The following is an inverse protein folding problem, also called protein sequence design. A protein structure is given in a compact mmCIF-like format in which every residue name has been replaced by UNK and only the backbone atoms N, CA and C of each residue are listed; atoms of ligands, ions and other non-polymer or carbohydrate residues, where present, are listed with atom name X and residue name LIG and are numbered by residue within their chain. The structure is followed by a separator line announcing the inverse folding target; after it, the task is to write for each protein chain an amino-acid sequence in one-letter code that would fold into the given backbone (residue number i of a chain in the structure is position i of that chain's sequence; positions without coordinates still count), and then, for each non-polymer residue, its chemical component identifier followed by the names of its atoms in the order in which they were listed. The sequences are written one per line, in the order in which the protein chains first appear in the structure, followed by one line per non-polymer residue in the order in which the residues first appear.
data_IF_770795252224
#
_entry.id   IF_770795252224
#
_cell.length_a   1.000
_cell.length_b   1.000
_cell.length_c   1.000
_cell.angle_alpha   90.00
_cell.angle_beta   90.00
_cell.angle_gamma   90.00
#
_symmetry.space_group_name_H-M   'P 1'
#
loop_
_entity.id
_entity.type
_entity.pdbx_description
1 polymer ?
#
# COMPACT_ATOMS: atom_id res chain seq x y z
N UNK A 1 -17.95 19.99 -13.14
CA UNK A 1 -18.76 20.60 -13.25
C UNK A 1 -20.14 19.90 -14.32
N UNK A 2 -19.79 19.09 -14.67
CA UNK A 2 -20.28 17.92 -16.07
C UNK A 2 -21.26 17.71 -14.60
N UNK A 3 -21.60 16.69 -13.89
CA UNK A 3 -22.92 16.50 -12.86
C UNK A 3 -23.37 17.41 -12.48
N UNK A 4 -23.30 18.67 -12.37
CA UNK A 4 -23.93 19.29 -11.91
C UNK A 4 -24.90 19.87 -13.12
N UNK A 5 -24.14 19.73 -14.56
CA UNK A 5 -25.15 20.34 -15.73
C UNK A 5 -25.65 19.03 -16.00
N UNK A 6 -25.90 18.03 -16.19
CA UNK A 6 -26.57 17.05 -16.13
C UNK A 6 -27.65 16.40 -15.28
N UNK A 7 -27.25 16.43 -13.66
CA UNK A 7 -28.18 15.68 -13.20
C UNK A 7 -28.70 16.87 -11.75
N UNK A 8 -28.27 18.11 -12.02
CA UNK A 8 -28.82 18.98 -10.97
C UNK A 8 -30.33 19.06 -11.19
N UNK A 9 -31.51 19.05 -10.69
CA UNK A 9 -33.06 18.79 -10.16
C UNK A 9 -33.07 17.86 -10.97
N UNK A 10 -32.19 16.79 -10.53
CA UNK A 10 -33.10 15.27 -11.18
C UNK A 10 -33.54 14.44 -10.20
N UNK A 11 -34.24 13.85 -10.25
CA UNK A 11 -34.90 12.41 -8.84
C UNK A 11 -34.04 11.31 -9.64
N UNK A 12 -33.70 10.62 -8.32
CA UNK A 12 -33.16 9.31 -8.11
C UNK A 12 -34.51 8.68 -8.41
N UNK A 13 -34.00 7.33 -9.63
CA UNK A 13 -35.40 6.79 -9.66
C UNK A 13 -34.92 5.77 -9.29
N UNK A 14 -34.21 4.87 -9.34
CA UNK A 14 -33.45 3.72 -9.28
C UNK A 14 -31.98 3.82 -8.99
N UNK A 15 -31.55 2.57 -7.99
CA UNK A 15 -30.32 1.89 -7.93
C UNK A 15 -30.21 0.00 -7.92
N UNK A 16 -29.49 -0.01 -9.03
CA UNK A 16 -29.08 -1.83 -9.48
C UNK A 16 -27.72 -1.40 -9.66
N UNK A 17 -27.72 -3.12 -8.92
CA UNK A 17 -26.08 -3.85 -8.63
C UNK A 17 -26.67 -4.76 -9.24
N UNK A 18 -25.45 -5.23 -10.61
CA UNK A 18 -25.86 -6.92 -11.31
C UNK A 18 -24.96 -7.50 -10.21
N UNK A 19 -25.85 -8.61 -10.18
CA UNK A 19 -25.14 -10.01 -9.51
C UNK A 19 -24.00 -10.22 -9.43
N UNK A 20 -23.07 -10.22 -8.02
CA UNK A 20 -21.75 -10.42 -7.93
C UNK A 20 -21.15 -10.01 -8.67
N UNK A 21 -21.20 -8.53 -9.36
CA UNK A 21 -20.32 -7.30 -9.77
C UNK A 21 -20.32 -6.23 -8.75
N UNK A 22 -18.87 -5.46 -8.61
CA UNK A 22 -18.59 -4.37 -7.74
C UNK A 22 -19.36 -3.30 -8.93
N UNK A 23 -20.21 -2.73 -9.03
CA UNK A 23 -21.17 -2.02 -9.84
C UNK A 23 -22.35 -1.58 -9.62
N UNK A 24 -22.17 -0.17 -9.49
CA UNK A 24 -23.25 0.45 -9.15
C UNK A 24 -24.21 1.56 -10.49
N UNK A 25 -25.52 1.14 -10.97
CA UNK A 25 -26.26 2.01 -12.33
C UNK A 25 -27.18 2.64 -10.87
N UNK A 26 -26.83 4.21 -11.21
CA UNK A 26 -27.85 5.11 -10.36
C UNK A 26 -28.81 5.47 -11.58
N UNK A 27 -29.74 5.24 -11.67
CA UNK A 27 -30.97 5.75 -12.91
C UNK A 27 -31.52 6.82 -12.00
N UNK A 28 -31.25 8.20 -12.89
CA UNK A 28 -31.91 9.73 -12.68
C UNK A 28 -33.46 10.11 -13.98
N UNK A 29 -34.32 10.03 -13.30
CA UNK A 29 -35.08 10.53 -14.17
C UNK A 29 -34.89 12.82 -14.17
N UNK A 30 -34.74 13.12 -15.44
CA UNK A 30 -33.69 14.48 -15.44
C UNK A 30 -34.56 14.99 -16.43
N UNK A 31 -34.26 16.61 -16.82
CA UNK A 31 -34.66 16.90 -17.95
C UNK A 31 -33.50 17.28 -18.60
N UNK A 32 -33.68 16.85 -19.85
CA UNK A 32 -32.74 17.79 -21.04
C UNK A 32 -32.68 19.20 -21.38
N UNK A 33 -31.65 19.81 -21.88
CA UNK A 33 -30.83 21.10 -22.63
C UNK A 33 -32.48 21.92 -23.21
N UNK A 34 -33.28 20.67 -23.74
CA UNK A 34 -34.29 21.09 -24.79
C UNK A 34 -36.15 21.41 -23.30
N UNK A 35 -35.55 21.12 -21.96
CA UNK A 35 -36.89 20.83 -21.36
C UNK A 35 -37.43 19.32 -21.51
N UNK A 36 -36.81 18.48 -22.40
CA UNK A 36 -37.73 17.26 -22.40
C UNK A 36 -37.28 16.24 -21.17
N UNK A 37 -38.23 15.91 -20.69
CA UNK A 37 -37.66 14.75 -19.72
C UNK A 37 -37.00 13.26 -20.49
N UNK A 38 -36.06 12.99 -19.83
CA UNK A 38 -35.03 12.18 -20.16
C UNK A 38 -34.54 11.14 -18.71
N UNK A 39 -34.24 10.00 -19.14
CA UNK A 39 -33.39 9.65 -17.89
C UNK A 39 -31.88 9.25 -18.35
N UNK A 40 -31.08 9.47 -17.02
CA UNK A 40 -29.22 9.44 -17.63
C UNK A 40 -28.97 8.84 -16.25
N UNK A 41 -28.24 7.64 -16.52
CA UNK A 41 -27.81 6.58 -15.67
C UNK A 41 -25.95 7.16 -15.14
N UNK A 42 -25.68 7.42 -14.36
CA UNK A 42 -24.58 7.06 -13.34
C UNK A 42 -23.91 6.33 -12.92
N UNK A 43 -22.77 5.91 -13.69
CA UNK A 43 -22.60 4.34 -13.10
C UNK A 43 -20.78 4.18 -12.71
N UNK A 44 -21.05 3.80 -11.53
CA UNK A 44 -19.60 3.58 -10.62
C UNK A 44 -19.42 2.11 -10.91
N UNK A 45 -18.65 2.15 -11.58
CA UNK A 45 -17.33 0.83 -11.35
C UNK A 45 -16.15 0.79 -10.16
N UNK A 46 -16.32 0.15 -8.94
CA UNK A 46 -15.46 -0.17 -8.11
C UNK A 46 -14.55 -1.11 -8.04
N UNK A 47 -13.40 -1.43 -8.95
CA UNK A 47 -12.63 -2.11 -9.18
C UNK A 47 -11.17 -1.76 -8.97
N UNK A 48 -11.05 -1.47 -8.07
CA UNK A 48 -9.62 -0.92 -7.22
C UNK A 48 -9.46 0.33 -8.09
N UNK A 49 -7.81 0.24 -8.64
CA UNK A 49 -7.16 1.14 -9.15
C UNK A 49 -8.38 1.51 -10.84
N UNK A 50 -9.04 0.89 -11.13
CA UNK A 50 -9.37 0.70 -12.19
C UNK A 50 -11.24 1.17 -12.01
N UNK A 51 -11.20 1.67 -10.89
CA UNK A 51 -12.53 2.71 -10.34
C UNK A 51 -13.03 3.83 -11.62
N UNK A 52 -14.01 3.77 -11.93
CA UNK A 52 -14.70 4.89 -13.25
C UNK A 52 -15.98 5.12 -11.90
N UNK A 53 -16.44 6.23 -12.89
CA UNK A 53 -17.34 6.85 -12.45
C UNK A 53 -18.29 7.28 -14.24
N UNK A 54 -18.95 6.86 -14.73
CA UNK A 54 -19.26 7.09 -15.75
C UNK A 54 -21.07 7.73 -16.00
N UNK A 55 -21.05 8.66 -16.63
CA UNK A 55 -22.40 9.63 -17.24
C UNK A 55 -23.07 8.75 -18.61
N UNK A 56 -24.19 8.56 -18.48
CA UNK A 56 -24.70 7.93 -19.99
C UNK A 56 -26.10 8.60 -20.36
N UNK A 57 -26.65 8.90 -21.30
CA UNK A 57 -27.65 9.71 -21.42
C UNK A 57 -28.84 8.68 -21.94
N UNK A 58 -29.95 8.92 -22.22
CA UNK A 58 -30.89 8.13 -22.23
C UNK A 58 -30.88 6.70 -23.29
N UNK A 59 -29.68 7.50 -24.08
CA UNK A 59 -29.39 6.04 -25.78
C UNK A 59 -28.29 5.24 -24.96
N UNK A 60 -28.35 5.70 -23.88
CA UNK A 60 -26.90 4.45 -23.18
C UNK A 60 -25.35 4.97 -23.94
N UNK A 61 -25.31 5.96 -24.39
CA UNK A 61 -23.87 6.45 -25.17
C UNK A 61 -22.88 7.41 -23.57
N UNK A 62 -22.46 7.56 -23.47
CA UNK A 62 -21.06 7.55 -22.41
C UNK A 62 -20.77 9.56 -22.69
N UNK A 63 -21.67 10.00 -22.07
CA UNK A 63 -21.84 11.91 -22.05
C UNK A 63 -20.29 12.27 -21.68
N UNK A 64 -20.07 11.46 -20.26
CA UNK A 64 -18.60 11.26 -19.42
C UNK A 64 -18.19 10.59 -18.59
N UNK A 65 -16.56 10.47 -18.64
CA UNK A 65 -16.58 9.65 -17.33
C UNK A 65 -15.18 10.12 -16.79
N UNK A 66 -15.17 9.72 -15.83
CA UNK A 66 -13.93 10.31 -14.74
C UNK A 66 -12.41 9.58 -15.39
N UNK A 67 -12.54 8.55 -15.61
CA UNK A 67 -11.30 8.30 -16.21
C UNK A 67 -11.46 7.72 -17.96
N UNK A 68 -11.33 8.08 -18.95
CA UNK A 68 -11.37 8.19 -20.05
C UNK A 68 -10.41 6.62 -20.37
N UNK A 69 -10.83 5.61 -21.24
CA UNK A 69 -10.17 4.45 -21.59
C UNK A 69 -10.29 4.44 -23.41
N UNK A 70 -9.07 4.87 -23.95
CA UNK A 70 -8.94 4.66 -25.00
C UNK A 70 -8.57 2.79 -25.79
N UNK A 71 -8.24 3.23 -26.79
CA UNK A 71 -7.94 1.27 -27.14
C UNK A 71 -6.72 1.26 -26.67
N UNK A 72 -5.53 2.19 -26.54
CA UNK A 72 -3.87 2.11 -26.44
C UNK A 72 -4.08 1.44 -24.76
N UNK A 73 -5.26 1.67 -24.42
CA UNK A 73 -5.59 0.85 -22.83
C UNK A 73 -5.99 0.32 -22.49
N UNK A 74 -6.82 -0.16 -23.67
CA UNK A 74 -8.01 -1.69 -23.22
C UNK A 74 -8.17 -1.59 -25.04
N UNK A 75 -7.66 -2.91 -25.56
CA UNK A 75 -8.55 -3.46 -26.90
C UNK A 75 -9.75 -4.12 -26.74
N UNK A 76 -10.20 -4.43 -25.17
CA UNK A 76 -11.20 -4.77 -24.68
C UNK A 76 -12.51 -4.29 -24.31
N UNK A 77 -12.19 -2.87 -24.54
CA UNK A 77 -13.35 -2.06 -23.82
C UNK A 77 -12.78 -0.65 -23.71
N UNK A 78 -13.24 0.37 -24.31
CA UNK A 78 -13.42 1.37 -24.63
C UNK A 78 -14.43 2.11 -23.56
N UNK A 79 -13.88 3.79 -22.69
CA UNK A 79 -14.71 4.38 -22.46
C UNK A 79 -14.57 5.60 -22.71
N UNK A 80 -15.05 5.68 -23.39
CA UNK A 80 -15.20 7.63 -24.13
C UNK A 80 -16.40 8.60 -24.77
N UNK A 81 -16.48 9.65 -24.68
CA UNK A 81 -17.33 10.21 -24.87
C UNK A 81 -18.06 10.13 -26.17
N UNK A 82 -19.39 9.84 -26.42
CA UNK A 82 -19.83 9.28 -27.50
C UNK A 82 -20.35 7.71 -27.79
N UNK A 83 -19.25 7.29 -27.40
CA UNK A 83 -19.74 5.84 -26.91
C UNK A 83 -20.64 5.43 -26.44
N UNK A 84 -20.94 3.59 -27.11
CA UNK A 84 -22.02 3.13 -26.08
C UNK A 84 -21.49 2.77 -24.68
N UNK A 85 -22.05 2.85 -23.25
CA UNK A 85 -21.62 1.84 -22.50
C UNK A 85 -21.82 0.32 -22.20
N UNK A 86 -20.65 0.01 -22.43
CA UNK A 86 -20.59 -1.53 -22.09
C UNK A 86 -20.60 -2.02 -20.85
N UNK A 87 -21.37 -2.82 -20.03
CA UNK A 87 -20.68 -3.62 -18.94
C UNK A 87 -18.93 -4.20 -18.81
N UNK A 88 -18.33 -3.98 -17.37
CA UNK A 88 -17.53 -4.91 -17.64
C UNK A 88 -17.56 -6.48 -17.92
N UNK A 89 -16.21 -7.25 -18.91
CA UNK A 89 -16.69 -8.48 -19.18
C UNK A 89 -16.92 -9.11 -18.01
N UNK A 90 -17.80 -10.04 -17.86
CA UNK A 90 -17.79 -11.28 -16.41
C UNK A 90 -16.47 -11.84 -16.67
N UNK A 91 -16.06 -11.82 -15.14
CA UNK A 91 -15.64 -13.07 -15.25
C UNK A 91 -16.21 -14.31 -15.03
N UNK A 92 -15.54 -15.42 -15.69
CA UNK A 92 -15.65 -16.73 -15.94
C UNK A 92 -15.77 -17.17 -14.77
N UNK A 93 -16.59 -17.15 -13.38
CA UNK A 93 -17.04 -17.48 -12.11
C UNK A 93 -18.51 -17.55 -12.14
N UNK A 94 -18.52 -18.51 -11.13
CA UNK A 94 -20.11 -18.74 -10.47
C UNK A 94 -20.74 -17.93 -9.77
N UNK A 95 -22.18 -17.76 -10.01
CA UNK A 95 -22.81 -16.92 -8.92
C UNK A 95 -22.95 -18.24 -7.60
N UNK A 96 -22.57 -18.14 -6.53
CA UNK A 96 -22.80 -19.22 -5.60
C UNK A 96 -24.30 -19.70 -4.95
N UNK A 97 -25.25 -18.28 -5.25
CA UNK A 97 -26.70 -18.70 -5.10
C UNK A 97 -27.33 -19.71 -6.17
N UNK A 98 -26.91 -19.30 -7.71
CA UNK A 98 -27.12 -20.30 -8.30
C UNK A 98 -26.75 -21.14 -8.84
N UNK A 99 -25.96 -21.90 -7.77
CA UNK A 99 -25.15 -23.14 -7.86
C UNK A 99 -25.93 -24.54 -7.22
N UNK A 100 -25.81 -24.94 -8.15
CA UNK A 100 -26.55 -26.20 -7.61
C UNK A 100 -26.05 -27.57 -6.61
N UNK A 101 -26.12 -28.13 -5.70
CA UNK A 101 -25.10 -29.22 -4.76
C UNK A 101 -24.57 -30.48 -6.09
N UNK A 102 -25.22 -30.63 -7.01
CA UNK A 102 -24.74 -31.35 -8.34
C UNK A 102 -24.11 -30.60 -9.22
N UNK A 103 -23.85 -29.23 -9.14
CA UNK A 103 -23.20 -28.53 -9.89
C UNK A 103 -21.79 -28.12 -9.10
N UNK A 104 -21.96 -28.59 -7.56
CA UNK A 104 -21.10 -28.48 -6.62
C UNK A 104 -20.18 -29.63 -6.72
N UNK A 105 -20.17 -30.61 -6.26
CA UNK A 105 -20.07 -32.41 -7.10
C UNK A 105 -19.35 -31.65 -8.24
N UNK A 106 -19.87 -31.63 -9.32
CA UNK A 106 -19.19 -31.73 -10.73
C UNK A 106 -18.22 -30.91 -10.97
N UNK A 107 -17.82 -29.51 -10.22
CA UNK A 107 -17.13 -28.72 -9.77
C UNK A 107 -15.68 -29.54 -8.85
N UNK A 108 -16.01 -29.93 -8.06
CA UNK A 108 -15.21 -30.58 -6.88
C UNK A 108 -14.56 -31.84 -7.28
N UNK A 109 -14.80 -32.63 -8.59
CA UNK A 109 -14.48 -33.72 -9.03
C UNK A 109 -13.86 -33.22 -10.26
N UNK A 110 -13.61 -32.45 -10.97
CA UNK A 110 -12.64 -32.01 -11.72
C UNK A 110 -10.51 -31.85 -10.90
N UNK A 111 -9.58 -32.00 -11.75
CA UNK A 111 -8.51 -31.97 -11.58
C UNK A 111 -7.76 -30.76 -10.69
N UNK A 112 -8.29 -29.35 -11.32
CA UNK A 112 -8.58 -28.05 -10.49
C UNK A 112 -8.63 -28.07 -9.30
N UNK A 113 -9.39 -28.93 -8.62
CA UNK A 113 -10.22 -28.95 -7.45
C UNK A 113 -9.17 -29.55 -6.08
N UNK A 114 -7.59 -30.39 -6.54
CA UNK A 114 -6.99 -30.60 -5.96
C UNK A 114 -5.80 -29.32 -5.63
N UNK A 115 -6.39 -28.57 -4.61
CA UNK A 115 -5.76 -26.94 -4.15
C UNK A 115 -6.53 -26.98 -2.85
N UNK A 116 -6.50 -26.25 -1.96
CA UNK A 116 -7.26 -25.56 -0.98
C UNK A 116 -8.30 -24.53 -1.20
N UNK A 117 -9.37 -25.21 -0.33
CA UNK A 117 -10.57 -24.88 -0.20
C UNK A 117 -10.95 -23.13 -0.30
N UNK A 118 -10.08 -22.80 0.54
CA UNK A 118 -10.31 -20.78 0.41
C UNK A 118 -9.86 -20.62 -1.11
N UNK A 119 -8.84 -20.81 -1.94
CA UNK A 119 -8.48 -20.67 -3.00
C UNK A 119 -9.22 -21.19 -4.15
N UNK A 120 -9.56 -22.54 -4.09
CA UNK A 120 -10.70 -23.22 -4.93
C UNK A 120 -12.17 -22.02 -5.09
N UNK A 121 -12.79 -21.68 -3.88
CA UNK A 121 -14.11 -20.90 -3.72
C UNK A 121 -13.58 -19.69 -4.54
N UNK A 122 -12.23 -18.81 -3.83
CA UNK A 122 -11.86 -17.58 -4.72
C UNK A 122 -11.95 -17.52 -6.44
N UNK A 123 -11.57 -18.91 -6.95
CA UNK A 123 -11.11 -19.53 -8.47
C UNK A 123 -12.40 -19.72 -9.06
N UNK A 124 -13.43 -19.88 -8.23
CA UNK A 124 -14.38 -20.88 -9.13
C UNK A 124 -16.33 -20.06 -8.92
N UNK A 125 -16.25 -18.65 -7.76
CA UNK A 125 -17.24 -18.50 -7.24
C UNK A 125 -16.78 -16.79 -7.19
N UNK A 126 -17.76 -16.04 -7.63
CA UNK A 126 -18.21 -14.28 -7.71
C UNK A 126 -18.42 -13.80 -6.85
N UNK A 127 -17.77 -12.74 -6.05
CA UNK A 127 -18.80 -12.19 -4.92
C UNK A 127 -18.20 -12.69 -3.45
N UNK A 128 -17.06 -13.90 -3.55
CA UNK A 128 -16.44 -14.06 -2.55
C UNK A 128 -15.50 -13.19 -2.02
N UNK A 129 -15.40 -12.69 -0.91
CA UNK A 129 -13.74 -11.88 -0.42
C UNK A 129 -12.81 -13.23 0.16
N UNK A 130 -12.00 -13.10 0.16
CA UNK A 130 -10.85 -13.78 0.93
C UNK A 130 -10.89 -14.13 2.55
N UNK A 131 -11.74 -13.31 3.11
CA UNK A 131 -11.96 -13.32 4.29
C UNK A 131 -13.31 -14.17 4.69
N UNK A 132 -14.79 -14.18 3.73
CA UNK A 132 -15.46 -15.63 3.52
C UNK A 132 -15.06 -16.50 3.02
N UNK A 133 -14.21 -17.07 2.08
CA UNK A 133 -13.38 -18.15 1.56
C UNK A 133 -12.86 -19.10 2.65
N UNK A 134 -11.78 -17.93 3.76
CA UNK A 134 -11.40 -18.42 4.34
C UNK A 134 -12.13 -19.08 5.58
N UNK A 135 -13.17 -18.20 5.74
CA UNK A 135 -13.99 -18.62 7.04
C UNK A 135 -15.07 -19.61 6.55
N UNK A 136 -15.38 -20.19 5.34
CA UNK A 136 -16.08 -21.30 5.00
C UNK A 136 -14.93 -22.50 4.67
N UNK A 137 -14.19 -22.87 4.48
CA UNK A 137 -12.99 -23.34 4.70
C UNK A 137 -13.19 -23.93 6.82
N UNK A 138 -12.51 -22.65 7.09
CA UNK A 138 -12.59 -22.93 8.88
C UNK A 138 -14.08 -23.11 9.39
N UNK A 139 -14.94 -23.00 9.15
CA UNK A 139 -16.36 -23.90 9.46
C UNK A 139 -16.56 -25.02 9.08
N UNK A 140 -16.40 -25.44 7.76
CA UNK A 140 -15.98 -26.93 7.65
C UNK A 140 -15.13 -27.74 8.11
N UNK A 141 -14.13 -27.73 8.06
CA UNK A 141 -13.02 -28.32 8.42
C UNK A 141 -12.31 -27.46 9.65
N UNK A 142 -12.50 -26.66 10.15
CA UNK A 142 -11.65 -26.14 11.23
C UNK A 142 -10.40 -25.59 10.85
N UNK A 143 -9.86 -25.42 9.74
CA UNK A 143 -8.44 -24.73 9.20
C UNK A 143 -8.83 -23.89 7.90
N UNK A 144 -8.37 -22.86 8.01
CA UNK A 144 -8.86 -21.82 6.69
C UNK A 144 -8.22 -22.58 5.28
N UNK A 145 -7.49 -23.28 5.66
CA UNK A 145 -6.99 -23.33 4.06
C UNK A 145 -6.42 -24.91 4.16
N UNK A 146 -7.67 -25.71 4.17
CA UNK A 146 -7.76 -27.20 4.30
C UNK A 146 -8.02 -27.71 2.72
N UNK A 147 -7.01 -28.54 2.71
CA UNK A 147 -7.04 -28.93 0.98
C UNK A 147 -8.13 -30.30 0.52
N UNK A 148 -8.84 -29.46 -0.21
CA UNK A 148 -9.65 -30.45 -1.23
C UNK A 148 -9.63 -31.58 -0.91
N UNK A 149 -8.51 -32.35 -1.72
CA UNK A 149 -8.78 -33.61 -1.28
C UNK A 149 -8.14 -34.62 -0.47
N UNK A 150 -8.13 -33.71 0.88
CA UNK A 150 -8.69 -34.75 2.59
C UNK A 150 -9.81 -34.35 2.71
N UNK A 151 -10.89 -33.77 2.27
CA UNK A 151 -12.48 -33.45 2.47
C UNK A 151 -13.27 -34.18 1.70
N UNK A 152 -14.50 -34.73 2.44
CA UNK A 152 -15.37 -35.55 2.25
C UNK A 152 -16.20 -34.51 0.89
N UNK A 153 -16.34 -34.56 -0.27
CA UNK A 153 -16.88 -33.67 -0.86
C UNK A 153 -18.86 -34.05 -1.02
N UNK A 154 -19.28 -35.20 -0.90
CA UNK A 154 -20.29 -35.14 -0.60
C UNK A 154 -21.12 -34.03 0.44
N UNK A 155 -19.94 -34.15 1.81
CA UNK A 155 -20.56 -33.24 2.61
C UNK A 155 -19.81 -32.06 2.24
N UNK A 156 -19.11 -31.87 1.82
CA UNK A 156 -18.67 -30.02 1.40
C UNK A 156 -19.56 -29.49 0.67
N UNK A 157 -20.26 -30.42 -0.77
CA UNK A 157 -21.04 -30.06 -1.44
C UNK A 157 -22.46 -29.40 -0.78
N UNK A 158 -23.05 -30.54 0.22
CA UNK A 158 -23.94 -30.37 0.98
C UNK A 158 -23.69 -28.74 2.16
N UNK A 159 -23.35 -28.82 2.58
CA UNK A 159 -22.35 -27.89 3.14
C UNK A 159 -22.98 -26.24 2.21
N UNK A 160 -21.52 -26.45 1.87
CA UNK A 160 -21.34 -25.01 0.43
C UNK A 160 -22.87 -24.64 -0.47
N UNK A 161 -24.20 -25.57 -0.43
CA UNK A 161 -25.31 -25.40 -0.62
C UNK A 161 -26.18 -24.78 0.10
N UNK A 162 -25.83 -24.67 1.62
CA UNK A 162 -26.14 -24.43 2.87
C UNK A 162 -25.83 -22.76 2.73
N UNK A 163 -24.46 -22.92 2.92
CA UNK A 163 -23.78 -21.60 2.94
C UNK A 163 -23.83 -20.41 2.04
N UNK A 164 -23.81 -20.97 1.02
CA UNK A 164 -24.19 -20.30 -0.06
C UNK A 164 -26.13 -19.43 -0.41
N UNK A 165 -26.85 -20.28 0.18
CA UNK A 165 -27.95 -19.74 0.42
C UNK A 165 -28.31 -18.80 1.22
N UNK A 166 -27.23 -19.07 2.30
CA UNK A 166 -27.21 -17.41 3.26
C UNK A 166 -26.51 -16.47 3.01
N UNK A 167 -26.31 -16.70 1.59
CA UNK A 167 -25.15 -14.86 1.30
C UNK A 167 -25.36 -13.57 0.89
N UNK A 168 -25.60 -13.00 1.14
CA UNK A 168 -25.78 -11.58 0.81
C UNK A 168 -27.01 -11.69 -0.27
N UNK A 169 -28.42 -10.89 -0.35
CA UNK A 169 -28.72 -10.43 0.35
C UNK A 169 -29.73 -10.87 1.21
N UNK A 170 -29.63 -12.33 1.94
CA UNK A 170 -30.48 -12.94 2.51
C UNK A 170 -30.16 -12.88 3.87
N UNK A 171 -28.72 -13.10 4.48
CA UNK A 171 -28.04 -12.84 5.68
C UNK A 171 -26.90 -11.90 5.58
N UNK A 172 -27.30 -10.89 6.59
CA UNK A 172 -26.57 -9.66 6.61
C UNK A 172 -26.61 -9.19 7.76
N UNK A 173 -25.19 -8.93 8.60
CA UNK A 173 -24.88 -8.52 9.92
C UNK A 173 -24.02 -7.94 10.19
N UNK A 174 -23.86 -6.66 9.73
CA UNK A 174 -22.62 -5.69 9.59
C UNK A 174 -22.23 -6.03 10.80
N UNK A 175 -20.51 -6.27 10.71
CA UNK A 175 -19.49 -6.15 11.75
C UNK A 175 -18.34 -5.75 11.46
N UNK A 176 -17.82 -5.11 12.35
CA UNK A 176 -16.50 -4.73 12.59
C UNK A 176 -15.71 -5.42 13.34
N UNK A 177 -14.57 -5.40 12.33
CA UNK A 177 -13.25 -6.40 12.91
C UNK A 177 -11.96 -5.70 13.83
N UNK A 178 -11.53 -6.01 14.48
CA UNK A 178 -10.99 -5.03 15.76
C UNK A 178 -9.66 -5.74 15.79
N UNK A 179 -8.45 -5.09 15.30
CA UNK A 179 -7.14 -6.13 15.98
C UNK A 179 -6.49 -4.42 16.56
N UNK A 180 -5.66 -4.97 18.16
CA UNK A 180 -4.39 -4.01 18.92
C UNK A 180 -5.31 -2.80 19.16
N UNK A 181 -6.74 -2.55 19.32
CA UNK A 181 -7.67 -1.54 19.53
C UNK A 181 -7.88 -0.57 18.46
N UNK A 182 -7.22 -1.12 17.03
CA UNK A 182 -7.48 -0.53 15.47
C UNK A 182 -8.67 -1.01 14.70
N UNK A 183 -9.32 -0.73 13.40
CA UNK A 183 -10.28 -1.67 13.27
C UNK A 183 -9.44 -1.78 12.00
N UNK A 184 -9.48 -3.00 11.67
CA UNK A 184 -8.68 -4.25 10.55
C UNK A 184 -9.85 -4.26 9.32
N UNK A 185 -10.76 -4.97 9.50
CA UNK A 185 -11.56 -5.05 8.49
C UNK A 185 -13.15 -5.16 8.53
N UNK A 186 -13.61 -5.54 7.67
CA UNK A 186 -15.28 -5.58 8.03
C UNK A 186 -15.86 -6.78 7.23
N UNK A 187 -17.13 -7.10 7.72
CA UNK A 187 -17.73 -8.18 7.17
C UNK A 187 -19.18 -7.78 7.09
N UNK A 188 -20.21 -9.17 6.62
CA UNK A 188 -21.48 -8.96 6.12
C UNK A 188 -22.29 -10.00 7.49
N UNK A 189 -21.03 -10.69 8.50
CA UNK A 189 -21.40 -11.87 8.82
C UNK A 189 -20.41 -12.40 9.82
N UNK A 190 -20.95 -13.03 11.30
CA UNK A 190 -19.98 -13.52 12.11
C UNK A 190 -18.33 -14.04 11.62
N UNK A 191 -17.59 -14.17 12.20
CA UNK A 191 -16.61 -14.50 12.03
C UNK A 191 -15.54 -15.44 12.89
N UNK A 192 -15.45 -16.74 12.69
CA UNK A 192 -14.85 -17.36 13.69
C UNK A 192 -13.47 -17.86 13.53
N UNK A 193 -13.01 -18.07 12.52
CA UNK A 193 -11.34 -17.99 11.61
C UNK A 193 -10.35 -17.66 12.71
N UNK A 194 -10.74 -16.51 13.45
CA UNK A 194 -9.46 -15.81 14.00
C UNK A 194 -9.36 -16.41 15.66
N UNK A 195 -10.97 -16.98 16.19
CA UNK A 195 -10.62 -17.66 17.49
C UNK A 195 -10.87 -15.90 18.08
N UNK A 196 -9.93 -16.14 19.53
CA UNK A 196 -9.99 -14.75 20.33
C UNK A 196 -8.81 -13.46 19.58
N UNK A 197 -8.18 -13.52 18.50
CA UNK A 197 -7.56 -12.80 17.65
C UNK A 197 -8.06 -12.00 17.33
N UNK A 198 -9.07 -11.70 16.91
CA UNK A 198 -9.77 -10.38 16.36
C UNK A 198 -11.15 -10.09 17.51
N UNK A 199 -11.45 -8.99 17.59
CA UNK A 199 -12.83 -8.95 18.36
C UNK A 199 -13.59 -8.10 17.12
N UNK A 200 -14.53 -9.28 17.48
CA UNK A 200 -16.15 -8.65 16.30
C UNK A 200 -16.91 -7.84 17.09
N UNK A 201 -17.52 -6.92 16.02
CA UNK A 201 -18.55 -5.82 16.82
C UNK A 201 -19.66 -5.46 15.96
N UNK A 202 -20.83 -6.10 16.42
CA UNK A 202 -22.01 -5.73 15.31
C UNK A 202 -22.37 -3.81 15.42
N UNK A 203 -22.37 -3.27 14.27
CA UNK A 203 -22.84 -2.59 14.04
C UNK A 203 -24.03 -2.49 13.42
N UNK A 204 -25.08 -1.07 13.83
CA UNK A 204 -26.47 -0.90 13.78
C UNK A 204 -26.66 -0.95 12.00
N UNK A 205 -26.10 -0.57 11.07
CA UNK A 205 -25.85 -0.94 9.62
C UNK A 205 -24.73 -0.80 8.82
N UNK A 206 -24.73 -1.25 7.96
CA UNK A 206 -23.40 -1.05 7.09
C UNK A 206 -23.02 0.49 6.38
N UNK A 207 -24.08 1.59 6.56
CA UNK A 207 -23.54 2.89 6.27
C UNK A 207 -22.89 3.58 7.71
N UNK A 208 -23.35 2.92 8.92
CA UNK A 208 -22.18 3.17 10.56
C UNK A 208 -21.54 2.74 10.49
N UNK A 209 -21.22 1.27 9.90
CA UNK A 209 -20.10 0.55 9.99
C UNK A 209 -19.07 1.39 8.89
N UNK A 210 -19.42 1.12 7.46
CA UNK A 210 -18.05 2.36 6.62
C UNK A 210 -17.68 3.30 7.26
N UNK A 211 -18.80 4.34 7.52
CA UNK A 211 -18.40 5.55 8.50
C UNK A 211 -17.48 5.65 9.11
N UNK A 212 -17.88 4.92 9.91
CA UNK A 212 -16.89 4.41 11.16
C UNK A 212 -15.17 4.01 11.05
N UNK A 213 -15.61 2.77 9.98
CA UNK A 213 -13.85 2.05 9.60
C UNK A 213 -12.93 2.66 9.07
N UNK A 214 -13.72 3.71 7.56
CA UNK A 214 -12.96 4.77 7.27
C UNK A 214 -12.41 5.79 7.57
N UNK A 215 -13.37 6.20 8.35
CA UNK A 215 -13.09 7.76 9.36
C UNK A 215 -11.96 6.53 10.51
N UNK A 216 -11.95 6.14 11.10
CA UNK A 216 -11.00 5.88 12.10
C UNK A 216 -8.95 5.22 11.24
N UNK A 217 -9.79 4.56 9.91
CA UNK A 217 -8.70 4.34 9.24
C UNK A 217 -8.08 5.36 8.50
N UNK A 218 -8.46 6.31 7.97
CA UNK A 218 -7.85 7.38 7.50
C UNK A 218 -7.33 8.30 8.78
N UNK A 219 -7.92 8.52 9.69
CA UNK A 219 -7.20 9.01 10.63
C UNK A 219 -6.19 8.16 11.07
N UNK A 220 -5.70 7.04 11.77
CA UNK A 220 -4.59 6.38 11.64
C UNK A 220 -3.98 6.28 10.33
N UNK A 221 -4.28 6.55 9.20
CA UNK A 221 -3.29 6.50 7.93
C UNK A 221 -2.26 8.11 8.00
N UNK A 222 -3.38 9.16 7.81
CA UNK A 222 -2.73 10.40 8.38
C UNK A 222 -1.79 10.39 9.27
N UNK A 223 -1.74 9.94 10.88
CA UNK A 223 -0.88 10.21 11.88
C UNK A 223 0.22 9.03 11.57
N UNK A 224 0.26 7.99 10.41
CA UNK A 224 1.20 7.83 10.88
C UNK A 224 1.98 8.13 9.53
N UNK A 225 1.27 8.90 8.65
CA UNK A 225 2.14 9.63 7.30
C UNK A 225 3.17 10.85 8.14
N UNK A 226 2.15 11.52 8.89
CA UNK A 226 2.64 12.37 9.88
C UNK A 226 3.91 12.30 10.45
N UNK A 227 3.77 11.16 11.44
CA UNK A 227 4.77 10.12 12.14
C UNK A 227 5.73 9.95 11.12
N UNK A 228 6.21 9.05 9.74
CA UNK A 228 7.02 8.84 8.96
C UNK A 228 7.39 10.48 8.14
N UNK A 229 6.69 11.18 8.36
CA UNK A 229 7.41 12.64 7.63
C UNK A 229 8.40 12.78 8.95
N UNK A 230 8.42 13.28 9.91
CA UNK A 230 8.88 13.70 11.22
C UNK A 230 9.56 12.69 11.35
N UNK A 231 9.80 11.72 11.53
CA UNK A 231 11.04 10.46 11.86
C UNK A 231 12.24 10.95 10.83
N UNK A 232 11.33 10.93 9.21
CA UNK A 232 12.54 11.08 8.21
C UNK A 232 12.82 12.64 8.42
N UNK A 233 12.73 13.31 8.97
CA UNK A 233 13.25 14.79 9.31
C UNK A 233 14.00 14.79 10.01
N UNK A 234 14.04 14.34 11.43
CA UNK A 234 14.95 14.03 12.55
C UNK A 234 15.79 13.23 12.18
N UNK A 235 15.72 12.32 11.44
CA UNK A 235 17.05 11.17 10.33
C UNK A 235 17.94 12.03 10.11
N UNK A 236 17.41 12.69 9.00
CA UNK A 236 18.12 13.39 8.00
C UNK A 236 18.68 14.65 8.80
N UNK A 237 18.33 15.44 9.89
CA UNK A 237 18.86 16.11 11.06
C UNK A 237 20.16 15.52 11.82
N UNK A 238 19.73 14.45 12.18
CA UNK A 238 20.60 13.93 12.95
C UNK A 238 21.62 13.54 12.08
N UNK A 239 21.69 12.35 10.66
CA UNK A 239 22.63 12.42 10.19
C UNK A 239 23.68 13.85 9.75
N UNK A 240 23.26 14.54 9.10
CA UNK A 240 23.45 15.79 9.04
C UNK A 240 24.49 16.40 9.89
N UNK A 241 23.82 16.54 10.79
CA UNK A 241 24.99 16.96 12.26
C UNK A 241 25.80 15.75 12.67
N UNK A 242 25.93 14.73 12.81
CA UNK A 242 26.63 13.50 12.89
C UNK A 242 28.30 13.84 11.79
N UNK A 243 27.40 13.95 10.69
CA UNK A 243 28.84 14.11 9.64
C UNK A 243 29.30 15.25 9.97
N UNK A 244 28.36 16.49 10.52
CA UNK A 244 29.74 18.01 10.65
C UNK A 244 30.67 17.75 11.86
N UNK A 245 30.11 16.95 12.94
CA UNK A 245 30.72 16.82 14.05
C UNK A 245 31.65 15.77 13.50
N UNK A 246 31.56 14.86 12.95
CA UNK A 246 32.64 13.56 12.55
C UNK A 246 34.05 14.67 11.88
N UNK A 247 33.70 15.49 11.03
CA UNK A 247 34.08 16.62 10.33
C UNK A 247 35.24 17.37 11.50
N UNK A 248 34.52 18.18 11.97
CA UNK A 248 35.00 19.12 13.25
C UNK A 248 35.94 18.51 13.96
N UNK A 249 35.54 17.16 14.12
CA UNK A 249 36.74 16.09 14.78
C UNK A 249 37.65 16.19 13.63
N UNK A 250 37.89 15.45 12.80
CA UNK A 250 38.99 15.51 12.37
C UNK A 250 39.71 16.84 12.12
N UNK A 251 38.91 17.66 11.76
CA UNK A 251 39.82 19.47 11.31
C UNK A 251 40.04 19.72 12.84
N UNK A 252 39.97 19.04 13.60
CA UNK A 252 40.20 19.99 15.46
C UNK A 252 41.75 18.74 15.41
N UNK A 253 41.88 17.37 15.08
CA UNK A 253 43.10 16.30 14.99
C UNK A 253 43.98 17.08 13.94
N UNK A 254 43.57 17.33 12.77
CA UNK A 254 44.67 17.98 11.67
C UNK A 254 45.05 19.63 12.72
N UNK A 255 44.29 20.25 13.16
CA UNK A 255 44.78 20.94 14.13
C UNK A 255 45.61 21.19 14.78
N UNK A 256 46.05 19.80 15.42
CA UNK A 256 46.89 19.04 16.58
C UNK A 256 47.94 19.03 15.77
N UNK A 257 48.06 18.48 15.30
CA UNK A 257 49.28 18.20 14.28
C UNK A 257 50.02 19.35 13.32
N UNK A 258 49.35 20.24 13.17
CA UNK A 258 49.50 21.66 12.59
C UNK A 258 50.46 22.30 13.25
N UNK A 259 50.33 22.53 14.31
CA UNK A 259 51.05 22.68 15.52
C UNK A 259 52.14 22.10 15.96
N UNK A 260 52.38 20.98 15.84
CA UNK A 260 53.56 20.33 15.80
C UNK A 260 54.55 20.08 14.80
N UNK A 261 53.76 20.52 13.80
CA UNK A 261 54.32 20.56 12.49
C UNK A 261 54.95 21.60 12.50
N UNK A 262 54.46 22.91 12.80
CA UNK A 262 54.89 24.28 12.98
C UNK A 262 56.41 24.06 13.88
N UNK A 263 56.51 23.98 15.14
CA UNK A 263 56.77 23.57 16.17
C UNK A 263 58.61 23.04 15.32
N UNK A 264 58.33 22.14 14.65
CA UNK A 264 59.18 21.15 14.19
C UNK A 264 59.93 22.14 13.53
N UNK A 265 59.07 22.86 12.49
CA UNK A 265 59.60 23.70 11.10
C UNK A 265 60.64 24.83 12.05
N UNK A 266 59.90 25.41 12.86
CA UNK A 266 60.30 26.37 13.65
C UNK A 266 62.05 26.03 14.07
N UNK A 267 61.48 24.52 14.61
CA UNK A 267 62.92 24.01 15.29
C UNK A 267 64.01 23.68 14.18
N UNK A 268 63.42 23.18 12.91
CA UNK A 268 64.51 22.90 11.79
C UNK A 268 64.88 24.25 11.07
N UNK A 269 64.18 25.27 10.89
CA UNK A 269 64.90 26.46 10.73
C UNK A 269 65.66 27.22 11.64
N UNK A 270 65.43 27.10 12.94
CA UNK A 270 67.06 27.37 13.54
C UNK A 270 68.29 26.97 13.69
N UNK A 271 68.13 25.12 13.52
CA UNK A 271 69.40 24.28 12.91
C UNK A 271 69.83 23.96 11.50
N UNK A 272 69.01 24.94 10.46
CA UNK A 272 69.76 24.79 9.08
C UNK A 272 71.19 24.74 9.20
N UNK A 273 72.04 25.69 9.97
CA UNK A 273 73.30 25.22 9.90
C UNK A 273 74.19 23.62 10.14
N UNK A 274 73.11 23.43 10.89
CA UNK A 274 73.33 21.71 11.50
C UNK A 274 73.06 20.51 11.00
N UNK A 275 72.53 20.95 9.25
CA UNK A 275 71.54 19.90 8.11
C UNK A 275 73.01 20.17 7.38
N UNK A 276 73.16 19.07 6.70
CA UNK A 276 74.16 18.38 6.01
C UNK A 276 73.52 17.17 5.20
N UNK A 277 73.47 17.71 3.83
CA UNK A 277 73.21 16.99 2.44
C UNK A 277 73.28 15.34 2.44
N UNK A 278 72.08 14.82 2.58
CA UNK A 278 72.03 13.64 2.75
C UNK A 278 71.38 12.67 4.54
N UNK A 279 71.24 13.63 5.08
CA UNK A 279 70.73 13.26 6.25
C UNK A 279 69.25 13.37 6.51
N UNK A 280 68.41 12.05 7.57
CA UNK A 280 67.34 11.80 7.39
C UNK A 280 67.03 12.47 8.92
N UNK A 281 67.40 12.67 9.39
CA UNK A 281 67.14 12.75 11.16
C UNK A 281 67.73 14.29 11.64
N UNK A 282 67.42 15.18 11.71
CA UNK A 282 68.02 16.63 12.65
C UNK A 282 67.63 16.05 14.19
N UNK A 283 68.93 16.65 15.05
CA UNK A 283 68.64 16.38 16.14
C UNK A 283 69.33 17.82 16.42
N UNK A 284 67.94 17.82 17.48
CA UNK A 284 67.91 19.75 17.87
C UNK A 284 67.51 19.32 19.18
N UNK A 285 67.71 20.75 19.75
CA UNK A 285 67.03 20.88 21.49
C UNK A 285 65.54 21.82 20.93
N UNK A 286 64.56 21.16 22.13
CA UNK A 286 63.31 21.67 21.65
C UNK A 286 63.00 22.96 22.74
N UNK A 287 63.04 24.25 21.79
CA UNK A 287 63.33 25.12 22.79
C UNK A 287 61.73 25.64 23.12
N UNK A 288 60.66 25.02 22.59
CA UNK A 288 59.24 25.36 22.96
C UNK A 288 59.31 24.31 24.45
N UNK A 289 59.93 23.58 24.92
CA UNK A 289 60.11 23.14 25.94
C UNK A 289 60.40 23.67 26.96
N UNK A 290 60.62 24.07 28.45
CA UNK A 290 61.56 24.30 29.79
C UNK A 290 62.80 23.57 29.66
N UNK A 291 62.34 22.23 29.73
CA UNK A 291 63.46 21.45 30.16
C UNK A 291 64.18 21.69 28.22
N UNK A 292 64.43 22.07 27.64
CA UNK A 292 64.80 21.66 26.22
C UNK A 292 65.51 20.76 25.97
N UNK A 293 64.59 19.52 25.92
CA UNK A 293 64.80 17.82 25.61
C UNK A 293 65.48 18.28 23.93
N UNK A 294 66.51 17.24 23.48
CA UNK A 294 66.93 16.93 22.26
C UNK A 294 65.92 16.15 21.60
N UNK A 295 65.45 16.83 20.75
CA UNK A 295 64.52 15.95 19.94
C UNK A 295 64.84 15.44 18.41
N UNK A 296 64.34 14.25 17.74
CA UNK A 296 64.87 13.82 16.54
C UNK A 296 63.38 14.08 15.26
N UNK A 297 64.29 14.80 14.63
CA UNK A 297 62.85 15.39 13.48
C UNK A 297 63.76 15.13 12.48
N UNK A 298 62.49 13.78 11.03
CA UNK A 298 62.81 13.76 10.63
C UNK A 298 62.77 15.01 9.15
N UNK A 299 63.95 15.18 8.51
CA UNK A 299 64.08 15.47 7.32
C UNK A 299 64.51 14.41 6.10
N UNK A 300 64.46 15.48 4.88
CA UNK A 300 64.57 14.53 3.82
C UNK A 300 65.87 14.68 3.19
N UNK A 301 66.46 13.58 2.76
CA UNK A 301 67.72 13.41 2.61
C UNK A 301 67.89 14.37 0.98
N UNK A 302 66.88 13.72 0.22
CA UNK A 302 66.76 14.73 -1.24
C UNK A 302 66.69 17.03 -1.09
N UNK A 303 66.04 17.01 0.07
CA UNK A 303 65.73 17.96 -0.41
C UNK A 303 67.14 18.95 0.31
N UNK A 304 67.07 20.46 -0.07
CA UNK A 304 68.27 21.82 0.97
C UNK A 304 67.95 21.49 2.37
N UNK A 305 68.69 21.91 3.15
CA UNK A 305 68.70 22.05 4.45
C UNK A 305 67.13 23.50 4.40
N UNK A 306 67.21 24.34 3.32
CA UNK A 306 66.31 25.50 3.36
C UNK A 306 65.01 25.31 2.70
N UNK A 307 64.60 23.53 1.83
CA UNK A 307 63.60 22.99 1.84
C UNK A 307 63.08 21.89 2.88
N UNK A 308 63.56 21.28 4.11
CA UNK A 308 63.41 20.97 4.58
C UNK A 308 62.45 21.44 5.61
#
# INVERSE_FOLDING_TARGET
MLLRKHLAGGRLAGIRQPAAERMLDLTFDCTDELGVPCRKHLILELVGRNSNLILTGPDGRILDCLRRVDFEMSELRQLLPGLFYHEPPRQDRSIPQETTEAGLLALLARPDAAMRLDKWLLAHFAGLSPLIARELSFRFAGETDAPIPTLDAARLAAFLTAEFAALPPVQMQPMLLWKDGAPTDFTYRDIRQYGGYLRAEPCESFSALLDRFYTETDHAERMRQRSQTLRKAISNLHERTRRKLELQRQELEATHDREQLRRQGDIVTANLHAITRGQTLLRAEDFYDENMPVIEIPISPILSPQQN
#
